data_IF_011857301718
#
_entry.id   IF_011857301718
#
_cell.length_a   1.000
_cell.length_b   1.000
_cell.length_c   1.000
_cell.angle_alpha   90.00
_cell.angle_beta   90.00
_cell.angle_gamma   90.00
#
_symmetry.space_group_name_H-M   'P 1'
#
loop_
_entity.id
_entity.type
_entity.pdbx_description
1 polymer ?
#
# COMPACT_ATOMS: atom_id res chain seq x y z
N UNK A 1 -60.14 33.78 -22.67
CA UNK A 1 -59.04 32.47 -22.48
C UNK A 1 -57.92 32.39 -22.33
N UNK A 2 -58.22 31.78 -21.00
CA UNK A 2 -56.92 31.84 -19.96
C UNK A 2 -56.07 29.99 -20.34
N UNK A 3 -54.97 29.98 -20.96
CA UNK A 3 -54.19 28.32 -21.00
C UNK A 3 -53.49 28.44 -19.59
N UNK A 4 -53.87 27.15 -18.99
CA UNK A 4 -52.62 27.01 -17.94
C UNK A 4 -51.78 26.32 -18.57
N UNK A 5 -50.36 27.04 -18.01
CA UNK A 5 -48.98 26.55 -17.68
C UNK A 5 -48.97 25.26 -17.11
N UNK A 6 -48.36 24.45 -17.86
CA UNK A 6 -47.65 23.46 -17.26
C UNK A 6 -46.35 23.15 -16.96
N UNK A 7 -46.06 22.84 -15.70
CA UNK A 7 -44.86 22.67 -15.40
C UNK A 7 -43.72 21.29 -15.85
N UNK A 8 -42.67 21.65 -16.53
CA UNK A 8 -42.39 20.45 -16.83
C UNK A 8 -41.41 19.83 -16.00
N UNK A 9 -41.96 18.83 -14.81
CA UNK A 9 -40.93 18.08 -14.19
C UNK A 9 -39.67 17.84 -14.79
N UNK A 10 -38.36 18.53 -15.13
CA UNK A 10 -37.24 17.62 -15.42
C UNK A 10 -36.53 16.91 -14.16
N UNK A 11 -36.94 15.78 -14.28
CA UNK A 11 -36.51 14.41 -13.97
C UNK A 11 -35.13 14.50 -14.32
N UNK A 12 -34.01 14.68 -12.81
CA UNK A 12 -32.86 14.35 -13.02
C UNK A 12 -32.50 13.23 -12.75
N UNK A 13 -32.31 12.47 -13.75
CA UNK A 13 -31.40 11.59 -13.44
C UNK A 13 -29.94 11.37 -12.94
N UNK A 14 -29.60 10.76 -11.48
CA UNK A 14 -28.41 10.74 -10.72
C UNK A 14 -27.61 9.42 -11.52
N UNK A 15 -27.18 9.75 -12.78
CA UNK A 15 -26.55 8.62 -13.07
C UNK A 15 -25.12 8.44 -11.45
N UNK A 16 -26.00 7.14 -10.99
CA UNK A 16 -24.71 6.68 -9.93
C UNK A 16 -23.40 6.22 -10.89
N UNK A 17 -22.69 6.93 -10.70
CA UNK A 17 -21.24 6.28 -11.25
C UNK A 17 -20.52 5.67 -10.33
N UNK A 18 -20.95 4.12 -10.63
CA UNK A 18 -20.49 3.08 -9.78
C UNK A 18 -18.85 3.22 -10.12
N UNK A 19 -17.61 3.92 -9.23
CA UNK A 19 -16.54 3.90 -9.35
C UNK A 19 -16.12 3.07 -9.11
N UNK A 20 -15.64 1.66 -9.92
CA UNK A 20 -14.82 0.78 -9.60
C UNK A 20 -13.38 1.05 -8.69
N UNK A 21 -12.67 0.84 -7.48
CA UNK A 21 -11.70 0.32 -6.70
C UNK A 21 -11.01 0.61 -7.70
N UNK A 22 -9.76 1.87 -7.28
CA UNK A 22 -8.66 2.00 -8.37
C UNK A 22 -7.96 2.32 -7.61
N UNK A 23 -6.44 1.53 -7.73
CA UNK A 23 -5.67 1.64 -6.81
C UNK A 23 -5.27 3.37 -6.17
N UNK A 24 -4.79 3.79 -5.35
CA UNK A 24 -4.13 4.51 -4.94
C UNK A 24 -2.97 4.84 -5.94
N UNK A 25 -3.73 6.07 -6.85
CA UNK A 25 -2.29 6.43 -7.96
C UNK A 25 -2.31 8.53 -7.71
N UNK A 26 -1.02 8.72 -8.15
CA UNK A 26 -0.42 9.69 -7.74
C UNK A 26 0.36 10.17 -9.14
N UNK A 27 -0.04 11.50 -9.38
CA UNK A 27 0.99 12.37 -10.10
C UNK A 27 2.28 12.27 -9.10
N UNK A 28 3.57 11.79 -10.53
CA UNK A 28 4.60 12.18 -9.55
C UNK A 28 4.95 13.59 -9.02
N UNK A 29 5.61 13.48 -8.30
CA UNK A 29 5.86 14.91 -7.38
C UNK A 29 6.83 15.91 -8.03
N UNK A 30 6.78 17.14 -7.79
CA UNK A 30 6.99 18.11 -8.63
C UNK A 30 8.87 17.80 -8.07
N UNK A 31 9.67 18.29 -8.66
CA UNK A 31 11.35 18.66 -8.28
C UNK A 31 11.64 19.01 -7.14
N UNK A 32 12.38 18.69 -6.30
CA UNK A 32 12.87 18.52 -4.63
C UNK A 32 11.74 18.21 -3.66
N UNK A 33 10.84 17.13 -4.50
CA UNK A 33 10.18 16.67 -3.39
C UNK A 33 9.83 14.79 -4.20
N UNK A 34 10.01 13.94 -2.92
CA UNK A 34 9.57 12.35 -3.60
C UNK A 34 8.39 11.90 -2.11
N UNK A 35 7.24 12.85 -2.02
CA UNK A 35 6.38 12.44 -0.91
C UNK A 35 5.15 12.50 -2.20
N UNK A 36 4.22 11.33 -1.81
CA UNK A 36 2.44 11.60 -2.75
C UNK A 36 1.56 10.91 -1.82
N UNK A 37 0.16 11.24 -1.79
CA UNK A 37 -0.44 11.44 -0.68
C UNK A 37 -0.71 12.24 -0.06
N UNK A 38 -1.48 11.81 1.46
CA UNK A 38 -1.77 12.19 2.43
C UNK A 38 -2.18 11.49 3.43
N UNK A 39 -2.21 11.71 4.72
CA UNK A 39 -3.25 11.26 5.64
C UNK A 39 -4.18 11.64 5.94
N UNK A 40 -5.27 10.64 6.18
CA UNK A 40 -6.43 10.58 6.52
C UNK A 40 -6.87 10.16 7.91
N UNK A 41 -7.91 10.78 7.93
CA UNK A 41 -8.49 10.14 9.47
C UNK A 41 -10.27 10.10 9.24
N UNK A 42 -11.07 8.43 9.84
CA UNK A 42 -12.13 8.29 9.28
C UNK A 42 -12.49 7.53 10.55
N UNK A 43 -13.50 7.75 10.94
CA UNK A 43 -14.79 7.44 11.81
C UNK A 43 -14.72 6.00 11.90
N UNK A 44 -14.56 4.87 12.51
CA UNK A 44 -14.81 3.80 12.73
C UNK A 44 -16.25 3.90 13.01
N UNK A 45 -17.51 2.64 11.90
CA UNK A 45 -18.60 2.82 12.06
C UNK A 45 -18.74 1.09 12.92
N UNK A 46 -19.97 0.43 13.34
CA UNK A 46 -20.20 -0.84 14.32
C UNK A 46 -19.65 -1.63 13.63
N UNK A 47 -19.78 -1.76 12.34
CA UNK A 47 -19.11 -3.38 11.87
C UNK A 47 -18.31 -3.38 11.34
N UNK A 48 -17.43 -2.12 11.55
CA UNK A 48 -15.99 -1.90 10.37
C UNK A 48 -15.35 -2.52 11.55
N UNK A 49 -14.12 -3.15 10.48
CA UNK A 49 -12.39 -3.93 11.33
C UNK A 49 -11.85 -2.52 10.58
N UNK A 50 -10.47 -2.89 11.45
CA UNK A 50 -9.62 -1.86 10.62
C UNK A 50 -8.75 -2.79 9.20
N UNK A 51 -9.48 -3.94 8.93
CA UNK A 51 -9.22 -4.66 8.05
C UNK A 51 -9.97 -4.04 7.06
N UNK A 52 -10.83 -4.01 6.87
CA UNK A 52 -12.24 -3.35 5.99
C UNK A 52 -11.85 -2.08 5.71
N UNK A 53 -11.03 -1.28 6.32
CA UNK A 53 -11.18 0.70 6.29
C UNK A 53 -9.44 -0.08 5.21
N UNK A 54 -8.40 -0.46 5.83
CA UNK A 54 -7.18 -0.48 4.73
C UNK A 54 -7.84 -1.44 3.72
N UNK A 55 -8.33 -2.20 3.36
CA UNK A 55 -8.54 -2.30 1.69
C UNK A 55 -9.37 -1.57 1.51
N UNK A 56 -10.07 -0.81 1.69
CA UNK A 56 -10.84 0.30 0.94
C UNK A 56 -9.91 1.42 1.03
N UNK A 57 -8.93 1.89 1.61
CA UNK A 57 -7.89 2.78 1.20
C UNK A 57 -6.82 2.20 0.53
N UNK A 58 -6.52 1.01 0.20
CA UNK A 58 -5.53 0.53 -0.36
C UNK A 58 -4.08 0.48 0.68
N UNK A 59 -4.30 0.15 1.50
CA UNK A 59 -3.26 0.35 2.55
C UNK A 59 -3.32 -1.29 3.05
N UNK A 60 -2.14 -1.94 3.36
CA UNK A 60 -1.75 -3.37 4.28
C UNK A 60 -1.99 -3.04 5.74
N UNK A 61 -2.76 -4.27 6.09
CA UNK A 61 -2.84 -4.64 7.27
C UNK A 61 -1.72 -4.53 8.56
N UNK A 62 -0.32 -4.39 8.29
CA UNK A 62 0.50 -3.84 9.21
C UNK A 62 0.64 -2.39 8.91
N UNK A 63 0.17 -1.50 8.40
CA UNK A 63 0.28 0.02 8.12
C UNK A 63 -0.92 0.03 9.00
N UNK A 64 -1.86 -0.15 8.44
CA UNK A 64 -2.74 0.12 9.19
C UNK A 64 -3.03 0.14 10.65
N UNK A 65 -2.49 -1.21 11.50
CA UNK A 65 -2.10 -1.53 12.34
C UNK A 65 -0.93 -0.64 13.10
N UNK A 66 0.22 -0.36 12.58
CA UNK A 66 0.92 0.51 13.49
C UNK A 66 0.50 2.19 13.13
N UNK A 67 -0.85 2.40 12.37
CA UNK A 67 -0.71 3.43 12.43
C UNK A 67 -2.23 4.05 13.21
N UNK A 68 -2.29 3.08 13.97
CA UNK A 68 -3.83 2.79 15.43
C UNK A 68 -3.12 1.87 16.07
N UNK A 69 -2.21 2.64 16.89
CA UNK A 69 -1.40 1.39 18.28
C UNK A 69 -2.94 1.72 19.30
N UNK A 70 -3.20 0.12 20.01
CA UNK A 70 -4.00 0.30 20.87
C UNK A 70 -5.45 0.23 20.23
N UNK A 71 -5.44 0.26 19.08
CA UNK A 71 -6.93 0.02 18.25
C UNK A 71 -7.11 -1.48 18.15
N UNK A 72 -7.83 -1.86 18.70
CA UNK A 72 -8.83 -3.47 18.72
C UNK A 72 -8.48 -3.80 16.68
N UNK A 73 -7.76 -4.46 15.85
CA UNK A 73 -8.07 -5.04 14.48
C UNK A 73 -9.36 -5.39 13.93
N UNK A 74 -9.94 -5.89 15.03
CA UNK A 74 -11.03 -6.59 14.47
C UNK A 74 -12.71 -6.14 15.38
N UNK A 75 -12.64 -4.97 16.03
CA UNK A 75 -13.62 -4.80 16.78
C UNK A 75 -12.80 -2.92 17.07
N UNK A 76 -12.61 -1.93 16.29
CA UNK A 76 -12.22 -0.66 16.53
C UNK A 76 -13.24 -0.28 17.16
N UNK A 77 -14.23 -0.71 17.15
CA UNK A 77 -15.16 0.13 17.67
C UNK A 77 -16.24 1.56 17.31
N UNK A 78 -17.49 1.58 17.10
CA UNK A 78 -18.21 2.80 16.97
C UNK A 78 -17.99 3.91 17.11
N UNK A 79 -17.55 5.04 16.76
CA UNK A 79 -16.93 6.52 16.52
C UNK A 79 -15.30 6.65 17.02
N UNK A 80 -14.53 5.81 16.77
CA UNK A 80 -12.95 5.54 17.12
C UNK A 80 -12.52 5.91 15.65
N UNK A 81 -11.87 7.75 16.32
CA UNK A 81 -10.51 7.73 14.70
C UNK A 81 -9.79 7.31 14.72
N UNK A 82 -9.37 6.63 13.27
CA UNK A 82 -8.71 5.51 12.88
C UNK A 82 -7.81 6.27 11.83
N UNK A 83 -6.60 6.15 11.88
CA UNK A 83 -5.59 7.32 11.25
C UNK A 83 -5.50 5.91 10.11
N UNK A 84 -5.69 6.08 8.43
CA UNK A 84 -5.23 5.88 7.49
C UNK A 84 -3.97 6.66 7.12
N UNK A 85 -3.00 5.71 6.80
CA UNK A 85 -1.32 6.61 6.27
C UNK A 85 -1.76 5.99 4.98
N UNK A 86 -2.32 7.00 4.03
CA UNK A 86 -1.80 6.93 2.59
C UNK A 86 -1.29 8.23 2.54
N UNK A 87 -0.58 8.27 3.24
CA UNK A 87 0.98 9.10 2.89
C UNK A 87 2.56 8.10 2.62
N UNK A 88 2.84 8.34 1.28
CA UNK A 88 4.42 7.70 0.75
C UNK A 88 5.21 8.58 0.82
N UNK A 89 6.25 8.14 1.02
CA UNK A 89 7.85 8.31 0.53
C UNK A 89 8.05 7.30 -1.04
N UNK A 90 8.46 8.00 -2.25
CA UNK A 90 8.60 7.14 -2.58
C UNK A 90 10.14 6.59 -2.95
N UNK A 91 10.28 5.14 -3.01
CA UNK A 91 11.36 4.33 -3.04
C UNK A 91 13.01 5.35 -4.15
N UNK A 92 13.43 4.82 -3.84
CA UNK A 92 14.98 5.27 -4.87
C UNK A 92 14.82 5.64 -6.11
N UNK A 93 15.06 6.83 -7.38
CA UNK A 93 15.26 6.59 -8.41
C UNK A 93 16.40 5.49 -9.06
N UNK A 94 16.25 4.95 -9.96
CA UNK A 94 15.00 5.24 -11.34
C UNK A 94 13.83 5.27 -10.72
N UNK A 95 12.60 5.76 -11.02
CA UNK A 95 11.01 5.29 -11.26
C UNK A 95 10.36 4.73 -12.16
N UNK A 96 10.96 3.59 -12.32
CA UNK A 96 10.31 2.86 -13.65
C UNK A 96 9.73 1.37 -13.28
N UNK A 97 9.26 0.92 -14.09
CA UNK A 97 8.05 -0.76 -13.90
C UNK A 97 7.93 -0.71 -12.64
N UNK A 98 7.70 -1.84 -12.01
CA UNK A 98 7.48 -2.16 -10.61
C UNK A 98 8.73 -2.18 -9.92
N UNK A 99 8.73 -1.30 -8.38
CA UNK A 99 9.41 -1.49 -7.24
C UNK A 99 8.34 -2.07 -5.80
N UNK A 100 9.30 -3.14 -5.58
CA UNK A 100 8.80 -3.39 -4.27
C UNK A 100 9.43 -3.18 -3.00
N UNK A 101 9.14 -2.81 -2.16
CA UNK A 101 10.00 -2.48 -0.98
C UNK A 101 9.44 -3.42 0.26
N UNK A 102 9.87 -4.43 0.28
CA UNK A 102 10.06 -5.45 1.25
C UNK A 102 9.52 -5.29 2.92
N UNK A 103 10.63 -4.34 3.85
CA UNK A 103 10.06 -4.22 4.47
C UNK A 103 8.85 -2.93 4.81
N UNK A 104 8.42 -2.43 3.97
CA UNK A 104 7.53 -1.51 3.30
C UNK A 104 6.10 -2.38 3.24
N UNK A 105 6.42 -3.67 2.61
CA UNK A 105 4.81 -4.54 1.94
C UNK A 105 4.49 -3.65 1.07
N UNK A 106 4.80 -3.00 0.28
CA UNK A 106 4.30 -2.08 -0.77
C UNK A 106 4.91 -2.13 -2.20
N UNK A 107 4.22 -2.09 -3.15
CA UNK A 107 4.25 -2.30 -4.46
C UNK A 107 4.08 -1.22 -5.23
N UNK A 108 5.39 -0.42 -5.54
CA UNK A 108 5.10 0.77 -6.61
C UNK A 108 5.23 0.67 -8.34
N UNK A 109 4.13 1.15 -8.79
CA UNK A 109 4.21 0.68 -10.47
C UNK A 109 4.66 2.32 -11.19
N UNK A 110 5.52 2.23 -11.64
CA UNK A 110 5.67 3.63 -12.58
C UNK A 110 5.80 3.23 -14.37
N UNK A 111 4.18 3.51 -14.68
CA UNK A 111 4.14 3.58 -16.59
C UNK A 111 5.27 4.02 -16.94
N UNK A 112 5.60 3.07 -18.04
CA UNK A 112 6.21 4.45 -18.73
C UNK A 112 5.74 5.15 -19.74
N UNK A 113 6.58 6.30 -19.54
CA UNK A 113 5.68 7.65 -20.48
C UNK A 113 4.96 8.38 -19.67
N UNK A 114 4.43 7.88 -18.22
CA UNK A 114 3.46 8.07 -18.04
C UNK A 114 4.25 9.49 -16.59
N UNK A 115 3.37 10.22 -16.44
CA UNK A 115 4.07 10.88 -15.21
C UNK A 115 3.08 10.77 -13.89
N UNK A 116 2.94 9.61 -13.59
CA UNK A 116 2.20 8.90 -12.30
C UNK A 116 3.00 7.67 -11.65
N UNK A 117 2.30 7.35 -10.73
CA UNK A 117 2.96 6.04 -9.90
C UNK A 117 1.71 5.48 -9.33
N UNK A 118 1.29 4.32 -8.97
CA UNK A 118 0.37 3.40 -8.62
C UNK A 118 0.94 2.62 -7.61
N UNK A 119 0.46 2.52 -6.62
CA UNK A 119 0.97 1.97 -5.12
C UNK A 119 -0.05 0.90 -4.74
N UNK A 120 -0.04 -0.59 -4.21
CA UNK A 120 -0.43 -1.19 -3.77
C UNK A 120 0.37 -2.29 -2.50
N UNK A 121 -0.19 -2.36 -1.34
CA UNK A 121 -0.24 -3.16 -0.17
C UNK A 121 0.06 -4.82 -1.36
N UNK A 122 1.10 -5.33 -0.57
CA UNK A 122 1.49 -6.88 -1.19
C UNK A 122 1.76 -7.58 0.45
N UNK A 123 1.30 -8.75 0.15
CA UNK A 123 1.26 -9.88 1.03
C UNK A 123 2.65 -10.22 0.61
N UNK A 124 3.80 -10.29 1.43
CA UNK A 124 5.14 -11.02 1.21
C UNK A 124 5.38 -12.19 1.91
N UNK A 125 6.53 -13.08 2.00
CA UNK A 125 7.13 -14.44 2.08
C UNK A 125 6.24 -14.46 3.74
N UNK A 126 6.96 -15.60 4.44
CA UNK A 126 7.27 -16.03 5.87
C UNK A 126 8.90 -15.92 6.00
N UNK A 127 8.79 -16.16 7.12
CA UNK A 127 10.40 -15.59 7.88
C UNK A 127 11.36 -17.02 7.55
N UNK A 128 10.62 -18.05 6.77
CA UNK A 128 11.69 -19.21 6.22
C UNK A 128 11.98 -19.19 5.05
N UNK A 129 11.39 -18.19 3.97
CA UNK A 129 11.05 -18.15 2.44
C UNK A 129 11.56 -17.13 2.45
N UNK A 130 13.04 -16.92 2.04
CA UNK A 130 13.70 -15.49 1.09
C UNK A 130 12.75 -14.98 0.08
N UNK A 131 12.35 -13.80 0.08
CA UNK A 131 12.75 -13.23 -1.21
C UNK A 131 13.87 -13.01 -1.99
N UNK A 132 13.79 -13.05 -3.21
CA UNK A 132 14.71 -12.28 -3.88
C UNK A 132 14.65 -11.27 -3.87
N UNK A 133 15.92 -10.10 -3.65
CA UNK A 133 16.55 -8.55 -3.31
C UNK A 133 17.12 -9.16 -5.06
N UNK A 134 16.84 -7.90 -6.01
CA UNK A 134 17.39 -7.41 -7.03
C UNK A 134 16.53 -7.30 -8.00
N UNK A 135 16.74 -6.90 -9.25
CA UNK A 135 15.79 -6.96 -10.56
C UNK A 135 15.94 -8.23 -11.33
N UNK A 136 14.78 -8.13 -11.69
CA UNK A 136 14.08 -8.82 -12.84
C UNK A 136 12.86 -8.37 -13.92
N UNK A 137 11.89 -9.13 -14.32
CA UNK A 137 10.94 -8.54 -15.30
C UNK A 137 9.71 -9.37 -15.04
N UNK A 138 8.81 -9.16 -15.77
CA UNK A 138 7.54 -9.48 -15.72
C UNK A 138 7.95 -10.82 -17.23
N UNK A 139 8.11 -11.64 -17.34
CA UNK A 139 7.98 -12.58 -18.49
C UNK A 139 6.85 -13.49 -19.01
N UNK A 140 5.44 -13.55 -17.99
CA UNK A 140 4.12 -13.68 -18.36
C UNK A 140 2.99 -13.15 -17.93
N UNK A 141 2.01 -13.25 -18.47
CA UNK A 141 0.75 -12.77 -17.74
C UNK A 141 -0.13 -14.08 -18.04
N UNK A 142 -0.87 -14.92 -16.93
CA UNK A 142 -1.85 -15.94 -16.44
C UNK A 142 -3.42 -15.83 -16.70
N UNK A 143 -3.82 -15.97 -16.94
CA UNK A 143 -5.24 -15.98 -16.55
C UNK A 143 -6.07 -16.96 -15.69
N UNK A 144 -6.74 -17.10 -15.23
CA UNK A 144 -7.18 -17.93 -14.31
C UNK A 144 -6.28 -19.40 -14.08
N UNK A 145 -5.22 -18.78 -13.33
CA UNK A 145 -4.24 -19.70 -12.95
C UNK A 145 -5.03 -21.27 -12.16
N UNK A 146 -3.90 -22.11 -12.50
CA UNK A 146 -4.14 -23.36 -11.85
C UNK A 146 -2.90 -23.61 -10.73
N UNK A 147 -3.08 -24.00 -9.45
CA UNK A 147 -1.57 -24.32 -8.76
C UNK A 147 -1.36 -25.74 -8.65
N UNK A 148 -0.13 -26.34 -8.79
CA UNK A 148 0.11 -27.33 -8.34
C UNK A 148 0.99 -27.19 -6.79
N UNK A 149 0.92 -27.61 -5.66
CA UNK A 149 1.39 -27.31 -5.05
C UNK A 149 2.67 -27.75 -4.93
N UNK A 150 3.94 -26.91 -4.56
CA UNK A 150 4.64 -28.08 -4.40
C UNK A 150 4.85 -29.06 -2.71
N UNK A 151 5.54 -29.59 -2.74
CA UNK A 151 5.47 -31.41 -1.79
C UNK A 151 6.25 -30.29 -0.81
N UNK A 152 6.89 -29.49 -0.41
CA UNK A 152 7.70 -29.28 0.75
C UNK A 152 6.65 -27.87 1.65
N UNK A 153 5.82 -27.85 0.89
CA UNK A 153 4.32 -26.52 1.07
C UNK A 153 3.15 -27.44 2.01
N UNK A 154 3.26 -28.78 1.02
CA UNK A 154 2.03 -30.10 1.47
C UNK A 154 2.37 -30.51 2.75
N UNK A 155 3.82 -30.45 2.76
CA UNK A 155 4.27 -31.34 4.04
C UNK A 155 4.59 -30.08 4.90
N UNK A 156 4.35 -28.72 4.77
CA UNK A 156 4.21 -27.65 5.90
C UNK A 156 3.26 -27.51 6.55
N UNK A 157 1.97 -27.72 5.47
CA UNK A 157 0.42 -27.74 6.01
C UNK A 157 0.23 -28.82 6.98
N UNK A 158 0.60 -30.32 6.17
CA UNK A 158 0.46 -31.25 7.15
C UNK A 158 0.55 -31.14 8.41
N UNK A 159 1.81 -31.46 8.40
CA UNK A 159 2.79 -30.85 9.68
C UNK A 159 2.12 -29.73 10.86
N UNK A 160 1.33 -28.87 10.07
CA UNK A 160 0.74 -27.88 11.13
C UNK A 160 -0.90 -28.34 11.64
N UNK A 161 -1.14 -29.94 11.06
CA UNK A 161 -2.66 -30.36 11.36
C UNK A 161 -3.53 -29.26 10.36
N UNK A 162 -3.78 -28.83 8.83
CA UNK A 162 -3.86 -28.54 7.86
C UNK A 162 -3.39 -28.62 6.84
N UNK A 163 -3.51 -30.09 6.34
CA UNK A 163 -3.42 -30.57 4.86
C UNK A 163 -4.77 -29.54 4.14
N UNK A 164 -3.56 -29.68 2.99
CA UNK A 164 -4.04 -28.81 2.12
C UNK A 164 -3.99 -29.61 0.40
N UNK A 165 -4.91 -29.58 -0.46
CA UNK A 165 -4.84 -30.29 -1.98
C UNK A 165 -3.51 -29.83 -2.49
N UNK A 166 -3.17 -31.57 -3.24
CA UNK A 166 -2.10 -30.93 -3.83
C UNK A 166 -2.19 -30.28 -5.28
N UNK A 167 -3.09 -30.06 -5.61
CA UNK A 167 -4.16 -28.71 -6.86
C UNK A 167 -4.86 -28.77 -6.29
N UNK A 168 -4.84 -27.16 -7.02
CA UNK A 168 -5.73 -25.64 -7.00
C UNK A 168 -6.35 -25.67 -8.18
N UNK A 169 -7.73 -25.50 -9.31
CA UNK A 169 -7.67 -25.66 -10.05
C UNK A 169 -7.74 -24.08 -10.06
N UNK A 170 -8.04 -23.92 -11.12
CA UNK A 170 -8.78 -22.23 -11.91
C UNK A 170 -10.25 -22.07 -11.12
N UNK A 171 -10.70 -20.61 -10.17
CA UNK A 171 -11.17 -20.84 -9.11
C UNK A 171 -11.39 -20.15 -8.04
N UNK A 172 -12.50 -19.56 -7.49
CA UNK A 172 -12.68 -18.35 -6.19
C UNK A 172 -11.67 -19.32 -5.01
N UNK A 173 -11.73 -20.29 -4.85
CA UNK A 173 -10.92 -21.32 -4.02
C UNK A 173 -9.10 -21.16 -4.15
N UNK A 174 -8.79 -20.68 -5.41
CA UNK A 174 -7.26 -21.06 -5.52
C UNK A 174 -6.81 -20.23 -4.62
N UNK A 175 -5.74 -19.93 -4.56
CA UNK A 175 -5.05 -19.10 -3.36
C UNK A 175 -4.10 -18.19 -4.39
N UNK A 176 -4.17 -18.86 -5.75
CA UNK A 176 -3.54 -17.54 -6.78
C UNK A 176 -4.11 -16.20 -7.11
N UNK A 177 -5.68 -16.16 -7.07
CA UNK A 177 -6.76 -15.60 -7.77
C UNK A 177 -6.80 -15.82 -8.86
N UNK A 178 -7.47 -14.89 -9.75
CA UNK A 178 -7.83 -15.20 -11.25
C UNK A 178 -7.10 -14.82 -12.03
N UNK A 179 -5.92 -13.87 -12.01
CA UNK A 179 -4.69 -13.09 -12.45
C UNK A 179 -3.16 -13.48 -11.88
N UNK A 180 -2.15 -13.48 -12.69
CA UNK A 180 -0.99 -13.63 -11.82
C UNK A 180 0.39 -12.91 -13.57
N UNK A 181 0.47 -11.92 -12.46
CA UNK A 181 1.91 -11.87 -13.25
C UNK A 181 3.31 -12.82 -13.37
N UNK A 182 4.03 -13.41 -13.87
CA UNK A 182 5.31 -14.29 -13.83
C UNK A 182 6.07 -13.47 -13.54
N UNK A 183 6.72 -13.91 -12.65
CA UNK A 183 8.29 -13.05 -12.80
C UNK A 183 9.36 -13.85 -13.09
N UNK A 184 10.96 -12.89 -13.63
CA UNK A 184 11.81 -13.79 -14.13
C UNK A 184 12.80 -14.82 -12.77
N UNK A 185 12.10 -14.55 -11.24
CA UNK A 185 12.84 -15.65 -11.03
C UNK A 185 11.90 -16.74 -10.38
N UNK A 186 12.03 -18.27 -10.47
CA UNK A 186 11.98 -19.44 -10.53
C UNK A 186 10.20 -19.59 -9.70
N UNK A 187 9.02 -19.78 -9.75
CA UNK A 187 8.23 -19.67 -9.03
C UNK A 187 7.87 -18.65 -8.35
N UNK A 188 8.07 -17.19 -8.67
CA UNK A 188 7.88 -16.25 -7.98
C UNK A 188 6.68 -15.28 -8.68
N UNK A 189 5.37 -14.97 -8.59
CA UNK A 189 4.04 -14.33 -9.13
C UNK A 189 3.68 -12.82 -8.26
N UNK A 190 3.23 -12.25 -8.70
CA UNK A 190 2.46 -11.11 -8.70
C UNK A 190 0.88 -11.33 -8.83
N UNK A 191 0.29 -11.79 -7.54
CA UNK A 191 -1.22 -12.47 -7.89
C UNK A 191 -2.00 -11.90 -6.78
N UNK A 192 -3.34 -12.09 -7.44
CA UNK A 192 -4.14 -11.97 -6.09
C UNK A 192 -4.44 -12.98 -4.97
N UNK A 193 -5.63 -12.73 -4.17
CA UNK A 193 -5.57 -14.00 -3.35
C UNK A 193 -7.07 -14.09 -3.31
N UNK A 194 -7.24 -15.29 -2.31
CA UNK A 194 -8.72 -15.67 -2.12
C UNK A 194 -8.81 -15.37 -0.54
N UNK A 195 -7.48 -14.99 0.09
CA UNK A 195 -7.56 -14.42 1.32
C UNK A 195 -6.84 -12.86 2.03
N UNK A 196 -7.75 -12.10 1.39
CA UNK A 196 -7.35 -10.46 0.73
C UNK A 196 -7.17 -9.91 2.31
N UNK A 197 -7.18 -10.65 3.79
CA UNK A 197 -6.74 -10.20 5.00
C UNK A 197 -5.34 -10.52 5.20
N UNK A 198 -4.59 -10.95 4.37
CA UNK A 198 -3.23 -11.58 4.81
C UNK A 198 -2.67 -10.56 3.80
N UNK A 199 -3.44 -9.35 2.90
CA UNK A 199 -2.57 -8.00 2.36
C UNK A 199 -1.50 -7.43 3.49
N UNK A 200 -0.52 -7.07 3.07
CA UNK A 200 0.40 -6.13 3.77
C UNK A 200 0.79 -7.23 5.29
N UNK A 201 0.98 -8.33 5.29
CA UNK A 201 1.93 -9.07 6.11
C UNK A 201 2.74 -10.00 5.69
N UNK A 202 3.38 -11.10 6.23
CA UNK A 202 4.30 -12.38 5.99
C UNK A 202 3.72 -13.33 5.92
N UNK A 203 2.75 -13.80 4.60
CA UNK A 203 1.91 -14.46 4.80
C UNK A 203 2.24 -15.82 3.61
N UNK A 204 3.22 -15.78 2.59
CA UNK A 204 3.15 -16.23 1.27
C UNK A 204 4.39 -17.23 1.48
N UNK A 205 4.82 -18.41 0.62
CA UNK A 205 6.05 -19.02 0.18
C UNK A 205 6.41 -18.87 -1.00
N UNK A 206 6.82 -16.78 -0.96
CA UNK A 206 7.34 -16.44 -2.11
C UNK A 206 6.73 -15.44 -3.10
N UNK A 207 5.58 -15.67 -3.37
CA UNK A 207 4.31 -15.09 -4.38
C UNK A 207 4.68 -13.03 -3.25
N UNK A 208 3.93 -12.32 -4.36
CA UNK A 208 3.36 -11.49 -3.88
C UNK A 208 2.10 -11.07 -3.88
N UNK A 209 1.19 -11.32 -2.72
CA UNK A 209 -0.28 -11.07 -2.91
C UNK A 209 -0.62 -9.41 -2.91
N UNK A 210 -1.76 -9.61 -3.63
CA UNK A 210 -2.40 -7.86 -3.57
C UNK A 210 -3.85 -8.51 -3.65
N UNK A 211 -4.45 -7.44 -3.23
CA UNK A 211 -5.84 -7.37 -2.89
C UNK A 211 -6.58 -7.75 -4.21
N UNK A 212 -7.74 -8.63 -4.51
CA UNK A 212 -8.23 -9.16 -5.52
C UNK A 212 -8.80 -8.03 -6.26
N UNK A 213 -9.10 -6.28 -6.30
CA UNK A 213 -9.45 -5.43 -6.80
C UNK A 213 -7.90 -5.09 -7.78
N UNK A 214 -6.93 -5.21 -6.44
CA UNK A 214 -5.70 -4.72 -7.26
C UNK A 214 -4.62 -5.22 -8.73
N UNK A 215 -5.04 -6.77 -8.03
CA UNK A 215 -4.80 -7.72 -9.26
C UNK A 215 -5.63 -7.42 -10.64
N UNK A 216 -7.01 -7.06 -10.46
CA UNK A 216 -7.11 -6.85 -11.86
C UNK A 216 -6.65 -5.50 -12.46
N UNK A 217 -6.02 -4.49 -11.29
CA UNK A 217 -6.19 -2.80 -12.14
C UNK A 217 -4.27 -3.61 -12.47
N UNK A 218 -3.34 -3.96 -11.69
CA UNK A 218 -2.36 -4.05 -12.04
C UNK A 218 -1.99 -4.88 -12.70
N UNK A 219 -2.95 -6.23 -13.56
CA UNK A 219 -2.76 -7.05 -14.05
C UNK A 219 -3.53 -6.65 -15.93
N UNK A 220 -4.00 -5.33 -15.94
CA UNK A 220 -4.42 -4.70 -16.84
C UNK A 220 -3.37 -3.54 -17.50
N UNK A 221 -2.36 -2.68 -16.89
CA UNK A 221 -1.82 -1.90 -16.74
C UNK A 221 -0.28 -2.35 -16.85
N UNK A 222 0.22 -3.36 -16.87
CA UNK A 222 1.73 -4.16 -16.51
C UNK A 222 1.60 -4.81 -18.15
N UNK A 223 2.76 -4.70 -18.49
CA UNK A 223 2.90 -5.80 -20.10
C UNK A 223 4.07 -6.63 -19.34
N UNK A 224 4.20 -7.41 -20.60
CA UNK A 224 5.35 -8.37 -20.58
C UNK A 224 6.73 -7.65 -20.60
N UNK A 225 7.53 -7.90 -19.68
CA UNK A 225 9.05 -6.95 -20.46
C UNK A 225 9.10 -5.87 -19.56
N UNK A 226 8.05 -5.53 -18.22
CA UNK A 226 7.98 -4.83 -17.29
C UNK A 226 9.00 -4.91 -16.56
N UNK A 227 9.95 -3.86 -15.90
CA UNK A 227 11.04 -4.42 -15.33
C UNK A 227 10.39 -4.35 -13.44
N UNK A 228 11.05 -5.49 -12.68
CA UNK A 228 10.51 -5.51 -11.28
C UNK A 228 11.81 -5.54 -10.66
N UNK A 229 11.67 -4.34 -9.44
CA UNK A 229 12.90 -4.46 -8.79
C UNK A 229 12.29 -4.62 -7.48
N UNK A 230 13.03 -6.02 -6.18
CA UNK A 230 12.47 -6.11 -5.01
C UNK A 230 13.85 -5.24 -4.07
N UNK A 231 13.71 -4.47 -3.10
CA UNK A 231 14.57 -3.69 -2.47
C UNK A 231 14.21 -3.89 -0.87
N UNK A 232 15.51 -3.75 -0.12
CA UNK A 232 15.51 -3.69 1.50
C UNK A 232 15.26 -2.78 2.47
N UNK A 233 14.50 -1.60 2.10
CA UNK A 233 14.80 -0.44 2.71
C UNK A 233 13.90 -0.18 3.80
N UNK A 234 14.35 -0.52 5.49
CA UNK A 234 13.44 -0.18 5.94
C UNK A 234 13.30 1.15 6.45
N UNK A 235 13.81 1.77 6.24
CA UNK A 235 14.26 3.79 6.81
C UNK A 235 14.31 3.97 5.22
N UNK A 236 13.14 4.96 5.05
CA UNK A 236 12.77 5.62 3.46
C UNK A 236 12.80 7.15 3.67
N UNK A 237 13.77 8.10 3.21
CA UNK A 237 13.78 9.29 3.92
C UNK A 237 13.01 10.15 2.12
N UNK A 238 12.53 11.12 2.74
CA UNK A 238 11.92 12.12 1.43
C UNK A 238 11.61 13.14 2.15
N UNK A 239 11.61 14.27 0.83
CA UNK A 239 11.57 15.74 1.67
C UNK A 239 9.97 15.74 0.87
N UNK A 240 9.16 17.48 1.44
CA UNK A 240 8.22 17.80 0.89
C UNK A 240 8.66 19.02 0.14
N UNK A 241 7.70 19.50 -0.69
CA UNK A 241 8.12 20.79 -1.76
C UNK A 241 8.07 22.00 -0.62
N UNK A 242 7.77 21.61 0.78
CA UNK A 242 8.29 23.08 1.62
C UNK A 242 9.52 23.02 2.54
N UNK A 243 10.94 22.13 1.73
CA UNK A 243 11.64 21.84 2.30
C UNK A 243 11.97 21.08 3.47
N UNK A 244 10.85 20.63 3.95
CA UNK A 244 10.75 19.77 5.38
C UNK A 244 11.37 17.80 4.91
N UNK A 245 12.32 17.37 5.94
CA UNK A 245 12.68 16.44 5.50
C UNK A 245 12.05 15.19 6.91
N UNK A 246 11.33 13.86 6.00
CA UNK A 246 10.72 13.06 6.53
C UNK A 246 11.37 12.21 6.45
N UNK A 247 11.09 10.84 7.58
CA UNK A 247 11.57 9.52 7.99
C UNK A 247 10.63 8.34 7.64
N UNK A 248 10.42 7.27 6.74
CA UNK A 248 9.27 6.72 7.02
C UNK A 248 10.14 5.24 7.21
N UNK A 249 9.49 4.86 8.72
CA UNK A 249 10.58 3.65 9.13
C UNK A 249 9.33 2.09 9.40
N UNK A 250 10.00 1.27 8.87
CA UNK A 250 9.46 0.20 9.08
C UNK A 250 10.19 -1.12 9.58
N UNK A 251 9.83 -1.65 10.40
CA UNK A 251 10.52 -2.95 10.86
C UNK A 251 11.00 -3.45 10.10
N UNK A 252 12.34 -3.33 10.59
CA UNK A 252 13.66 -4.49 9.45
C UNK A 252 13.71 -6.03 9.04
N UNK A 253 13.65 -6.37 8.06
CA UNK A 253 13.43 -8.34 8.02
C UNK A 253 14.65 -9.06 8.49
N UNK A 254 14.39 -9.89 9.41
CA UNK A 254 15.30 -10.61 9.74
C UNK A 254 16.19 -10.77 9.13
N UNK A 255 15.62 -11.81 7.89
CA UNK A 255 16.48 -12.41 7.31
C UNK A 255 17.82 -11.68 6.32
N UNK A 256 17.53 -10.23 6.28
CA UNK A 256 18.26 -9.47 5.75
C UNK A 256 18.88 -8.54 6.41
N UNK A 257 18.72 -8.36 7.81
CA UNK A 257 19.38 -7.25 8.68
C UNK A 257 20.28 -8.28 9.72
N UNK A 258 20.58 -9.63 9.80
CA UNK A 258 21.54 -10.41 10.58
C UNK A 258 22.51 -9.36 11.01
N UNK A 259 22.79 -8.99 12.15
CA UNK A 259 24.23 -8.36 12.51
C UNK A 259 24.35 -6.69 12.10
N UNK A 260 22.97 -6.58 11.50
CA UNK A 260 23.06 -4.88 11.09
C UNK A 260 22.70 -4.03 12.53
N UNK A 261 23.21 -2.77 12.60
CA UNK A 261 22.55 -1.70 13.58
C UNK A 261 21.77 -1.47 12.87
N UNK A 262 20.46 -1.21 13.61
CA UNK A 262 19.40 -0.24 12.62
C UNK A 262 19.33 1.36 12.92
N UNK A 263 20.04 1.64 14.14
CA UNK A 263 20.43 3.71 13.71
C UNK A 263 21.20 3.42 12.40
N UNK A 264 22.51 3.05 12.47
CA UNK A 264 23.08 3.00 11.88
C UNK A 264 22.46 3.17 9.93
N UNK A 265 21.95 2.07 9.97
CA UNK A 265 21.17 2.20 8.92
C UNK A 265 20.22 3.41 8.43
N UNK A 266 19.23 3.63 9.33
CA UNK A 266 18.83 5.23 9.09
C UNK A 266 19.71 6.31 9.15
N UNK A 267 20.72 6.96 9.95
CA UNK A 267 21.80 7.22 9.98
C UNK A 267 21.98 7.27 8.15
N UNK A 268 22.80 5.86 7.62
CA UNK A 268 23.12 6.11 6.11
C UNK A 268 21.97 6.30 5.06
N UNK A 269 20.94 5.82 5.31
CA UNK A 269 20.15 6.54 4.42
C UNK A 269 19.26 7.71 4.49
N UNK A 270 19.13 8.66 5.92
CA UNK A 270 19.80 10.20 6.08
C UNK A 270 21.14 11.13 5.10
N UNK A 271 22.16 10.28 5.23
CA UNK A 271 23.12 10.70 5.06
C UNK A 271 23.27 10.74 3.11
N UNK A 272 22.60 9.43 2.81
CA UNK A 272 22.75 8.82 1.31
C UNK A 272 21.26 9.72 0.46
N UNK A 273 20.30 9.78 1.31
CA UNK A 273 19.30 11.37 0.61
C UNK A 273 19.92 12.62 0.73
N UNK A 274 20.52 13.00 1.43
CA UNK A 274 21.44 14.62 1.31
C UNK A 274 22.13 14.84 0.77
N UNK A 275 23.07 13.99 0.30
CA UNK A 275 23.88 13.64 -1.16
C UNK A 275 22.98 14.04 -2.22
N UNK A 276 22.29 13.28 -1.96
CA UNK A 276 21.58 13.11 -3.45
C UNK A 276 20.66 14.29 -4.23
N UNK A 277 20.20 14.82 -3.20
CA UNK A 277 19.70 15.64 -3.46
C UNK A 277 20.27 17.10 -3.15
N UNK A 278 21.63 17.27 -2.77
CA UNK A 278 22.81 18.20 -2.77
C UNK A 278 21.94 19.69 -1.68
N UNK A 279 21.33 18.66 -0.85
CA UNK A 279 20.68 19.56 0.55
C UNK A 279 20.99 18.77 2.00
N UNK A 280 21.35 19.27 2.80
CA UNK A 280 21.57 19.35 4.41
C UNK A 280 20.31 19.27 4.97
N UNK A 281 19.95 19.41 6.19
CA UNK A 281 19.17 19.69 7.05
C UNK A 281 19.29 19.47 8.61
N UNK A 282 18.99 19.83 9.15
CA UNK A 282 18.91 20.31 11.13
C UNK A 282 18.25 19.30 11.36
N UNK A 283 18.81 18.01 11.95
CA UNK A 283 17.72 16.77 12.28
C UNK A 283 17.79 16.76 13.50
N UNK A 284 16.42 16.07 13.93
CA UNK A 284 16.46 15.91 14.80
C UNK A 284 16.43 14.08 15.95
N UNK A 285 17.39 14.53 15.86
CA UNK A 285 18.11 12.75 16.16
C UNK A 285 17.26 11.80 16.85
N UNK A 286 16.36 12.42 18.16
CA UNK A 286 16.01 11.81 19.12
C UNK A 286 14.77 11.07 18.04
N UNK A 287 14.18 12.22 17.56
CA UNK A 287 12.85 11.76 16.87
C UNK A 287 13.12 10.37 15.72
N UNK A 288 14.26 10.70 15.19
CA UNK A 288 15.33 9.29 14.40
C UNK A 288 15.20 8.30 15.30
N UNK A 289 15.55 8.01 16.11
CA UNK A 289 15.94 7.12 16.98
C UNK A 289 14.88 6.36 17.80
N UNK A 290 13.59 7.56 18.13
CA UNK A 290 12.22 6.90 18.60
C UNK A 290 11.68 6.12 17.31
N UNK A 291 11.85 6.40 16.12
CA UNK A 291 11.18 6.06 14.90
C UNK A 291 11.90 4.79 14.40
N UNK A 292 13.38 4.56 14.56
CA UNK A 292 13.75 3.18 14.58
C UNK A 292 13.55 2.22 15.94
N UNK A 293 12.96 2.75 16.73
CA UNK A 293 13.26 1.73 17.70
C UNK A 293 11.40 0.98 18.00
N UNK A 294 10.82 2.21 17.62
CA UNK A 294 9.56 1.76 17.47
C UNK A 294 8.54 2.39 15.77
N UNK A 295 9.20 1.63 14.84
CA UNK A 295 8.53 2.04 13.70
C UNK A 295 6.48 2.19 13.67
N UNK A 296 6.36 3.43 13.02
CA UNK A 296 5.13 3.57 12.72
C UNK A 296 4.43 3.32 11.24
N UNK A 297 5.53 3.10 10.43
CA UNK A 297 5.22 2.93 8.91
C UNK A 297 4.76 4.63 8.59
N UNK A 298 5.01 5.60 8.93
CA UNK A 298 4.15 7.13 8.58
C UNK A 298 5.51 7.53 8.27
N UNK A 299 5.26 8.41 7.14
CA UNK A 299 6.12 9.61 7.29
C UNK A 299 6.17 10.63 8.15
N UNK A 300 7.06 10.59 8.66
CA UNK A 300 7.10 11.38 10.07
C UNK A 300 8.30 12.53 10.47
N UNK A 301 7.94 13.68 10.09
CA UNK A 301 9.03 15.07 9.65
C UNK A 301 9.96 14.56 11.10
N UNK A 302 11.52 15.00 10.33
CA UNK A 302 12.77 14.63 11.57
C UNK A 302 13.55 16.13 11.68
N UNK A 303 13.02 16.78 11.08
CA UNK A 303 13.53 18.51 11.07
C UNK A 303 13.44 18.95 12.40
N UNK A 304 14.58 19.65 12.81
CA UNK A 304 14.23 20.26 14.74
C UNK A 304 12.94 21.34 14.52
N UNK A 305 12.64 21.68 15.34
CA UNK A 305 11.13 22.21 15.39
C UNK A 305 10.31 22.03 14.81
N UNK A 306 10.52 20.21 13.81
CA UNK A 306 9.18 20.17 13.16
C UNK A 306 7.77 19.70 14.12
N UNK A 307 6.66 19.75 13.62
CA UNK A 307 5.30 19.49 14.73
C UNK A 307 5.56 17.64 15.10
N UNK A 308 4.72 17.76 15.59
CA UNK A 308 4.86 16.07 15.96
C UNK A 308 4.13 15.34 15.40
N UNK A 309 3.96 13.66 15.48
CA UNK A 309 3.06 13.15 13.96
C UNK A 309 1.56 13.57 14.77
N UNK A 310 1.16 13.54 16.18
CA UNK A 310 0.36 13.76 16.83
C UNK A 310 -0.33 15.12 16.79
N UNK A 311 0.68 16.35 16.72
CA UNK A 311 -0.09 17.72 16.20
C UNK A 311 -0.49 17.44 15.02
N UNK A 312 -0.22 16.99 13.85
CA UNK A 312 -0.07 17.00 12.71
C UNK A 312 -1.73 15.89 12.83
N UNK A 313 -2.07 15.06 13.07
CA UNK A 313 -2.85 13.69 13.06
C UNK A 313 -4.37 15.09 13.61
N UNK A 314 -3.96 15.76 14.98
CA UNK A 314 -4.88 16.27 15.33
C UNK A 314 -5.72 17.54 14.91
N UNK A 315 -5.29 17.71 13.68
CA UNK A 315 -5.74 18.86 12.92
C UNK A 315 -6.32 18.25 11.44
N UNK A 316 -6.95 16.78 11.73
CA UNK A 316 -7.19 16.18 10.18
C UNK A 316 -8.14 16.52 10.55
N UNK A 317 -9.27 16.72 9.86
CA UNK A 317 -10.86 17.05 9.55
C UNK A 317 -10.83 15.42 9.57
N UNK A 318 -12.09 14.42 10.36
CA UNK A 318 -12.44 13.28 10.35
C UNK A 318 -13.25 13.37 8.79
N UNK A 319 -12.84 12.31 7.36
CA UNK A 319 -13.06 12.30 6.19
C UNK A 319 -14.35 11.26 6.23
N UNK A 320 -15.32 11.39 5.96
CA UNK A 320 -16.86 10.39 5.65
C UNK A 320 -16.43 9.12 4.61
N UNK A 321 -16.66 8.10 4.99
CA UNK A 321 -16.50 6.87 3.66
C UNK A 321 -17.97 6.14 3.73
N UNK A 322 -18.17 6.14 2.99
CA UNK A 322 -19.70 5.13 2.32
C UNK A 322 -18.88 3.80 1.60
N UNK A 323 -18.92 2.92 2.38
CA UNK A 323 -18.30 1.46 1.91
C UNK A 323 -18.69 0.41 2.74
N UNK A 324 -19.72 -0.56 2.43
CA UNK A 324 -20.12 -2.11 2.75
C UNK A 324 -18.98 -2.78 3.38
N UNK A 325 -18.76 -2.96 4.57
CA UNK A 325 -17.56 -3.39 4.96
C UNK A 325 -18.07 -5.37 4.10
N UNK A 326 -16.51 -5.69 4.00
CA UNK A 326 -16.29 -6.79 3.32
C UNK A 326 -16.53 -8.07 3.56
N UNK A 327 -17.43 -8.49 4.80
CA UNK A 327 -17.77 -9.51 5.45
C UNK A 327 -17.19 -10.91 4.99
N UNK A 328 -17.35 -11.83 5.38
CA UNK A 328 -16.75 -13.31 5.16
C UNK A 328 -16.62 -13.53 3.99
N UNK A 329 -18.34 -12.73 2.93
CA UNK A 329 -18.05 -13.79 1.67
C UNK A 329 -17.19 -12.41 0.46
N UNK A 330 -16.36 -12.28 1.33
CA UNK A 330 -15.55 -10.80 0.51
C UNK A 330 -14.79 -11.21 -0.82
N UNK A 331 -14.76 -12.31 -1.23
CA UNK A 331 -14.35 -13.03 -2.75
C UNK A 331 -15.23 -12.92 -3.55
N UNK A 332 -16.54 -12.17 -3.40
CA UNK A 332 -17.81 -12.33 -4.70
C UNK A 332 -17.86 -10.73 -4.62
N UNK A 333 -17.59 -9.07 -3.74
CA UNK A 333 -17.80 -8.38 -3.84
C UNK A 333 -17.55 -7.81 -4.88
N UNK A 334 -18.37 -7.04 -6.02
CA UNK A 334 -17.58 -5.86 -6.38
C UNK A 334 -17.02 -5.15 -5.68
N UNK A 335 -15.77 -4.55 -6.03
CA UNK A 335 -14.82 -3.69 -5.41
C UNK A 335 -15.49 -2.05 -4.94
N UNK A 336 -15.86 -1.51 -3.72
CA UNK A 336 -16.10 -0.42 -3.75
C UNK A 336 -15.49 0.90 -4.28
N UNK A 337 -16.37 1.44 -4.76
CA UNK A 337 -15.84 3.09 -5.16
C UNK A 337 -14.42 3.77 -4.54
N UNK A 338 -13.19 4.01 -5.40
CA UNK A 338 -12.61 4.53 -4.91
C UNK A 338 -12.36 5.98 -4.57
N UNK A 339 -11.91 6.28 -2.81
CA UNK A 339 -12.34 7.67 -2.20
C UNK A 339 -11.48 8.57 -3.34
N UNK A 340 -11.92 9.17 -4.24
CA UNK A 340 -11.68 10.83 -4.86
C UNK A 340 -10.90 11.38 -4.12
N UNK A 341 -9.41 11.17 -5.19
CA UNK A 341 -8.35 12.30 -5.13
C UNK A 341 -8.66 13.68 -4.56
N UNK A 342 -8.09 14.04 -3.25
CA UNK A 342 -8.53 15.41 -2.44
C UNK A 342 -7.90 16.73 -3.28
N UNK A 343 -8.69 16.98 -3.97
CA UNK A 343 -8.17 18.36 -4.82
C UNK A 343 -7.03 18.60 -4.46
N UNK A 344 -5.49 18.86 -5.20
CA UNK A 344 -4.80 19.42 -4.79
C UNK A 344 -4.88 21.00 -4.76
N UNK A 345 -4.63 21.84 -3.07
CA UNK A 345 -5.05 23.30 -3.20
C UNK A 345 -4.27 23.72 -4.73
N UNK A 346 -4.86 24.60 -5.17
CA UNK A 346 -4.69 25.62 -5.98
C UNK A 346 -3.78 26.53 -5.64
N UNK A 347 -2.64 26.29 -6.57
CA UNK A 347 -1.35 27.38 -5.82
C UNK A 347 -2.18 28.87 -5.56
N UNK A 348 -2.35 29.52 -4.69
CA UNK A 348 -2.47 31.09 -4.53
C UNK A 348 -1.49 31.73 -5.58
N UNK A 349 -1.93 32.51 -6.28
CA UNK A 349 -0.95 33.23 -7.07
C UNK A 349 -0.86 35.03 -5.62
N UNK A 350 0.50 34.41 -5.93
CA UNK A 350 1.34 35.38 -5.61
C UNK A 350 1.35 37.07 -5.42
N UNK A 351 0.76 38.28 -5.27
CA UNK A 351 0.70 39.58 -5.93
C UNK A 351 1.93 40.28 -5.20
#
# INVERSE_FOLDING_TARGET
MKYPIIPSLLAGYSMLLSSAAIAAEFALPAAGSNMVGQLQVVIARHRDTLLDIARHYDVGYNEIRAANPGVDPWLPGAGTHVLVPTQYILPPKPWTGIIINIPERRLFYFPAGQNMVYTFPVGIFRPKWPDPIGSTRIIAKVKNPTWTVPKNIQEEHAKAGEPIPAFFPAGPDNPMGELALETGWSQIFIHGTNKPWGVGMRVSHGCFHVYPENEVQLFKMVKVGTPVTTIDQPYVVGANGNGQLYLQSFAPIEAYNKGSNSQQRAVDAISLFEKQVQQSWTINWQQVIDLVEKPNTIPTAININAPTLSAVVAQLPPQPYDFAPYGDDANTATPPPAPTPAATPAATPAA
#
